data_IF_425191313734
#
_entry.id   IF_425191313734
#
_cell.length_a   1.000
_cell.length_b   1.000
_cell.length_c   1.000
_cell.angle_alpha   90.00
_cell.angle_beta   90.00
_cell.angle_gamma   90.00
#
_symmetry.space_group_name_H-M   'P 1'
#
loop_
_entity.id
_entity.type
_entity.pdbx_description
1 polymer ?
#
# COMPACT_ATOMS: atom_id res chain seq x y z
N UNK A 1 1.08 22.34 5.17
CA UNK A 1 -0.73 22.35 5.43
C UNK A 1 -0.77 20.50 5.04
N UNK A 2 -1.32 20.18 6.13
CA UNK A 2 -1.83 18.39 5.58
C UNK A 2 -3.34 18.78 4.76
N UNK A 3 -3.41 17.82 3.87
CA UNK A 3 -4.56 18.31 3.42
C UNK A 3 -4.85 16.81 2.79
N UNK A 4 -5.98 16.92 2.25
CA UNK A 4 -6.58 15.04 1.77
C UNK A 4 -5.86 14.97 0.19
N UNK A 5 -5.47 16.01 -0.44
CA UNK A 5 -4.56 15.49 -1.77
C UNK A 5 -3.17 15.48 -1.44
N UNK A 6 -3.02 16.58 -0.42
CA UNK A 6 -1.04 15.78 -0.23
C UNK A 6 -1.24 14.39 0.31
N UNK A 7 -2.12 13.75 1.29
CA UNK A 7 -2.10 12.26 1.97
C UNK A 7 -2.10 11.39 0.76
N UNK A 8 -3.34 11.68 -0.16
CA UNK A 8 -3.60 11.00 -1.51
C UNK A 8 -2.41 11.29 -2.55
N UNK A 9 -1.65 11.68 -2.43
CA UNK A 9 -0.72 12.06 -3.06
C UNK A 9 0.83 11.27 -2.66
N UNK A 10 0.75 11.42 -0.90
CA UNK A 10 1.96 10.52 -0.66
C UNK A 10 1.93 9.23 -0.72
N UNK A 11 0.21 8.89 -0.14
CA UNK A 11 -0.02 7.31 -0.67
C UNK A 11 0.14 6.74 -2.21
N UNK A 12 -0.10 7.32 -2.62
CA UNK A 12 0.04 7.20 -4.23
C UNK A 12 1.54 6.78 -4.60
N UNK A 13 2.65 7.78 -4.05
CA UNK A 13 3.84 7.74 -4.68
C UNK A 13 4.19 6.60 -3.92
N UNK A 14 4.07 6.53 -2.80
CA UNK A 14 4.37 5.13 -1.64
C UNK A 14 3.90 3.88 -2.54
N UNK A 15 2.76 3.72 -2.97
CA UNK A 15 2.21 2.37 -3.80
C UNK A 15 2.98 2.21 -4.92
N UNK A 16 3.50 3.25 -5.74
CA UNK A 16 4.64 3.69 -7.07
C UNK A 16 5.86 2.71 -6.54
N UNK A 17 6.21 3.73 -5.96
CA UNK A 17 7.37 3.00 -4.91
C UNK A 17 7.78 1.57 -5.00
N UNK A 18 7.17 1.07 -4.16
CA UNK A 18 7.10 -0.07 -3.59
C UNK A 18 6.15 -0.77 -4.47
N UNK A 19 5.51 -0.58 -5.54
CA UNK A 19 5.38 -1.75 -6.53
C UNK A 19 6.00 -1.59 -7.36
N UNK A 20 7.09 -0.60 -7.64
CA UNK A 20 8.55 -0.28 -8.51
C UNK A 20 9.68 -1.24 -8.44
N UNK A 21 9.93 -1.66 -6.41
CA UNK A 21 10.84 -2.05 -6.13
C UNK A 21 10.08 -3.58 -6.17
N UNK A 22 8.69 -4.16 -6.15
CA UNK A 22 8.74 -5.61 -6.06
C UNK A 22 8.20 -5.87 -8.09
N UNK A 23 8.37 -5.18 -8.86
CA UNK A 23 8.15 -5.79 -10.22
C UNK A 23 10.03 -5.69 -10.34
N UNK A 24 11.24 -4.43 -9.90
CA UNK A 24 12.27 -4.77 -10.45
C UNK A 24 13.36 -5.48 -9.83
N UNK A 25 12.46 -5.83 -8.57
CA UNK A 25 13.20 -6.58 -7.46
C UNK A 25 12.95 -7.86 -6.72
N UNK A 26 12.13 -8.38 -7.54
CA UNK A 26 11.01 -9.08 -7.09
C UNK A 26 12.38 -10.49 -6.46
N UNK A 27 12.79 -10.90 -7.09
CA UNK A 27 13.98 -11.91 -6.05
C UNK A 27 14.41 -11.34 -4.85
N UNK A 28 15.11 -10.57 -5.11
CA UNK A 28 15.75 -9.62 -3.81
C UNK A 28 14.39 -9.51 -2.90
N UNK A 29 13.03 -9.32 -3.03
CA UNK A 29 12.82 -8.76 -1.97
C UNK A 29 11.80 -10.30 -1.57
N UNK A 30 12.03 -11.99 -2.18
CA UNK A 30 11.58 -12.85 -1.85
C UNK A 30 12.51 -13.30 -0.99
N UNK A 31 13.97 -12.91 -0.95
CA UNK A 31 14.99 -13.71 -0.18
C UNK A 31 14.92 -12.73 1.26
N UNK A 32 14.40 -11.30 1.16
CA UNK A 32 14.43 -10.69 1.90
C UNK A 32 12.94 -10.84 3.07
N UNK A 33 12.15 -11.83 2.37
CA UNK A 33 10.91 -11.57 2.98
C UNK A 33 10.85 -13.26 3.59
N UNK A 34 11.13 -14.03 2.78
CA UNK A 34 11.24 -15.63 3.19
C UNK A 34 12.38 -16.18 3.40
N UNK A 35 12.85 -17.52 4.41
CA UNK A 35 14.06 -18.04 4.33
C UNK A 35 14.34 -18.96 3.32
N UNK A 36 12.75 -19.67 2.89
CA UNK A 36 13.03 -20.75 2.45
C UNK A 36 12.71 -20.32 0.23
N UNK A 37 12.48 -19.04 -0.02
CA UNK A 37 11.99 -18.65 -1.25
C UNK A 37 10.55 -19.24 -1.89
N UNK A 38 9.75 -19.31 -0.80
CA UNK A 38 8.67 -19.55 -1.03
C UNK A 38 7.39 -19.28 -1.71
N UNK A 39 7.78 -18.07 -1.73
CA UNK A 39 7.00 -16.84 -2.67
C UNK A 39 7.99 -16.91 -4.56
N UNK A 40 6.32 -17.49 -5.00
CA UNK A 40 6.70 -17.35 -6.16
C UNK A 40 6.89 -15.50 -6.57
N UNK A 41 8.20 -16.08 -7.51
CA UNK A 41 8.29 -14.57 -8.18
C UNK A 41 7.12 -13.53 -9.18
N UNK A 42 6.57 -14.25 -10.01
CA UNK A 42 5.19 -13.40 -10.37
C UNK A 42 4.38 -12.86 -9.37
N UNK A 43 3.90 -13.61 -8.45
CA UNK A 43 2.99 -13.05 -7.54
C UNK A 43 3.81 -11.36 -7.05
N UNK A 44 4.89 -11.56 -6.35
CA UNK A 44 5.41 -10.25 -5.49
C UNK A 44 5.29 -9.01 -7.32
N UNK A 45 5.31 -9.90 -8.44
CA UNK A 45 5.71 -8.97 -9.84
C UNK A 45 3.97 -8.46 -10.02
N UNK A 46 2.88 -9.17 -9.68
CA UNK A 46 1.75 -9.02 -9.34
C UNK A 46 1.22 -8.09 -8.66
N UNK A 47 1.28 -8.41 -7.95
CA UNK A 47 0.89 -7.46 -6.53
C UNK A 47 1.83 -5.67 -6.60
N UNK A 48 3.64 -5.56 -7.35
CA UNK A 48 3.95 -4.92 -7.78
C UNK A 48 3.14 -4.04 -8.61
N UNK A 49 2.28 -4.52 -9.86
CA UNK A 49 2.12 -3.84 -10.85
C UNK A 49 0.60 -3.54 -10.45
N UNK A 50 -0.08 -4.36 -9.11
CA UNK A 50 -1.83 -3.60 -8.74
C UNK A 50 -0.86 -2.40 -8.00
N UNK A 51 0.15 -2.34 -7.31
CA UNK A 51 0.67 -1.15 -6.77
C UNK A 51 0.80 -0.13 -7.73
N UNK A 52 1.02 0.01 -8.37
CA UNK A 52 1.91 0.82 -9.84
C UNK A 52 0.48 1.30 -9.87
N UNK A 53 -0.84 0.39 -10.53
CA UNK A 53 -1.55 1.05 -10.69
C UNK A 53 -2.35 2.15 -10.33
N UNK A 54 -2.36 1.18 -9.08
CA UNK A 54 -3.33 1.52 -7.75
C UNK A 54 -2.84 2.88 -7.66
N UNK A 55 -1.51 3.57 -7.50
CA UNK A 55 -0.66 4.78 -7.14
C UNK A 55 -0.55 5.49 -7.79
N UNK A 56 -1.12 5.47 -9.44
CA UNK A 56 -1.45 6.48 -10.66
C UNK A 56 -2.38 7.07 -10.42
N UNK A 57 -3.50 5.64 -10.26
CA UNK A 57 -4.88 6.38 -10.03
C UNK A 57 -5.30 6.98 -8.83
N UNK A 58 -4.70 7.32 -7.31
CA UNK A 58 -4.20 7.83 -6.26
C UNK A 58 -3.94 9.37 -6.54
N UNK A 59 -2.52 9.22 -7.31
CA UNK A 59 -1.90 10.32 -7.91
C UNK A 59 -2.81 11.18 -8.66
N UNK A 60 -3.85 10.77 -9.95
CA UNK A 60 -4.75 11.58 -10.58
C UNK A 60 -5.51 11.53 -10.02
N UNK A 61 -6.62 11.32 -8.83
CA UNK A 61 -7.78 11.24 -8.36
C UNK A 61 -7.03 12.78 -7.25
N UNK A 62 -6.08 12.84 -6.68
CA UNK A 62 -5.44 13.89 -5.86
C UNK A 62 -5.30 15.30 -6.52
N UNK A 63 -4.78 15.36 -8.03
CA UNK A 63 -4.77 16.77 -8.79
C UNK A 63 -6.28 17.03 -9.10
N UNK A 64 -7.48 16.45 -9.07
CA UNK A 64 -8.78 17.01 -9.37
C UNK A 64 -9.48 17.91 -8.22
N UNK A 65 -9.85 18.59 -8.98
CA UNK A 65 -10.84 19.81 -8.35
C UNK A 65 -11.69 19.43 -7.08
N UNK A 66 -12.38 18.49 -7.51
CA UNK A 66 -13.18 18.11 -6.50
C UNK A 66 -12.97 16.19 -6.73
N UNK A 67 -12.68 15.82 -5.40
CA UNK A 67 -12.17 14.29 -5.00
C UNK A 67 -13.74 13.75 -4.86
N UNK A 68 -14.49 12.46 -5.47
CA UNK A 68 -15.46 12.09 -5.51
C UNK A 68 -15.61 10.92 -4.59
N UNK A 69 -16.89 11.08 -3.81
CA UNK A 69 -16.62 10.12 -2.20
C UNK A 69 -16.37 8.86 -1.93
N UNK A 70 -17.15 7.89 -3.87
CA UNK A 70 -16.59 6.46 -3.98
C UNK A 70 -15.62 6.36 -4.08
N UNK A 71 -14.54 7.33 -4.52
CA UNK A 71 -13.01 7.24 -4.88
C UNK A 71 -12.63 7.55 -3.91
N UNK A 72 -12.98 8.18 -2.53
CA UNK A 72 -12.22 8.01 -1.62
C UNK A 72 -12.62 6.82 -0.80
N UNK A 73 -13.64 6.11 -0.18
CA UNK A 73 -14.44 5.08 0.17
C UNK A 73 -13.26 3.61 -0.80
N UNK A 74 -13.19 3.66 -1.99
CA UNK A 74 -12.38 3.02 -3.12
C UNK A 74 -10.86 2.78 -2.33
N UNK A 75 -10.38 3.41 -2.36
CA UNK A 75 -8.92 3.66 -1.92
C UNK A 75 -8.35 3.25 -0.61
N UNK A 76 -9.43 4.06 0.41
CA UNK A 76 -9.44 3.33 2.20
C UNK A 76 -9.97 2.19 2.43
N UNK A 77 -10.62 1.09 1.41
CA UNK A 77 -10.86 0.12 1.34
C UNK A 77 -9.53 -0.88 0.87
N UNK A 78 -9.00 -0.43 -0.27
CA UNK A 78 -7.83 -0.79 -0.65
C UNK A 78 -6.77 -0.91 0.54
N UNK A 79 -6.33 0.20 1.04
CA UNK A 79 -5.38 0.39 1.96
C UNK A 79 -5.70 -0.51 3.10
N UNK A 80 -7.23 -0.56 3.71
CA UNK A 80 -7.59 -1.55 4.63
C UNK A 80 -7.33 -2.82 4.09
N UNK A 81 -7.56 -2.90 3.09
CA UNK A 81 -7.61 -4.46 2.57
C UNK A 81 -5.71 -4.77 2.64
N UNK A 82 -4.95 -3.91 2.20
CA UNK A 82 -3.97 -4.18 2.19
C UNK A 82 -2.66 -4.42 3.58
N UNK A 83 -3.46 -3.70 4.56
CA UNK A 83 -3.31 -3.66 5.47
C UNK A 83 -3.34 -5.46 6.61
N UNK A 84 -4.60 -5.68 6.41
CA UNK A 84 -5.51 -6.91 7.16
C UNK A 84 -4.34 -8.28 6.14
N UNK A 85 -4.41 -8.10 5.26
CA UNK A 85 -3.79 -8.89 3.91
C UNK A 85 -2.12 -9.15 4.74
N UNK A 86 -1.66 -7.90 4.80
CA UNK A 86 -0.09 -8.15 5.40
C UNK A 86 0.25 -8.85 7.37
N UNK A 87 -0.92 -8.10 7.41
CA UNK A 87 -0.83 -8.64 9.37
C UNK A 87 -1.36 -10.21 8.80
N UNK A 88 -2.12 -10.66 8.36
CA UNK A 88 -2.45 -11.97 8.26
C UNK A 88 -1.17 -13.12 8.14
N UNK A 89 -0.68 -12.46 6.59
CA UNK A 89 0.73 -13.38 5.86
C UNK A 89 1.94 -13.20 7.45
N UNK A 90 2.03 -12.11 8.05
CA UNK A 90 2.45 -12.27 9.11
C UNK A 90 2.35 -13.20 10.30
N UNK A 91 0.94 -13.20 10.68
CA UNK A 91 0.48 -13.76 12.00
C UNK A 91 0.87 -15.86 11.42
N UNK A 92 0.09 -16.25 10.40
CA UNK A 92 0.55 -17.07 9.25
C UNK A 92 1.69 -17.99 9.27
N UNK A 93 2.73 -17.09 9.12
CA UNK A 93 3.89 -17.16 8.57
C UNK A 93 4.14 -17.07 7.12
N UNK A 94 3.11 -16.92 6.21
CA UNK A 94 2.72 -17.31 4.76
C UNK A 94 3.61 -16.48 3.91
N UNK A 95 4.54 -16.30 3.29
CA UNK A 95 5.41 -16.17 2.54
C UNK A 95 6.29 -14.90 3.35
N UNK A 96 6.11 -14.78 4.94
CA UNK A 96 7.28 -13.41 5.29
C UNK A 96 7.14 -14.12 6.78
N UNK A 97 8.27 -14.96 6.69
CA UNK A 97 9.12 -15.11 7.93
C UNK A 97 10.50 -15.00 8.16
N UNK A 98 11.07 -14.08 7.87
CA UNK A 98 12.26 -13.50 8.14
C UNK A 98 12.21 -12.11 9.12
N UNK A 99 12.96 -12.46 10.26
CA UNK A 99 12.60 -10.88 11.14
C UNK A 99 12.87 -9.79 10.61
N UNK A 100 13.66 -9.47 9.64
CA UNK A 100 13.56 -8.05 8.81
C UNK A 100 12.26 -7.72 7.80
N UNK A 101 11.80 -9.09 6.79
CA UNK A 101 10.68 -8.77 6.24
C UNK A 101 9.60 -8.93 7.52
N UNK A 102 9.35 -9.47 8.40
CA UNK A 102 8.14 -8.89 9.42
C UNK A 102 7.79 -7.22 9.80
N UNK A 103 9.34 -7.26 10.24
CA UNK A 103 9.55 -5.48 11.07
C UNK A 103 9.08 -4.79 9.76
N UNK A 104 9.74 -4.96 8.55
CA UNK A 104 9.49 -3.96 7.31
C UNK A 104 7.89 -3.69 7.33
N UNK A 105 7.67 -5.20 7.42
CA UNK A 105 6.12 -5.32 6.80
C UNK A 105 4.78 -4.56 7.51
N UNK A 106 5.08 -4.98 8.71
CA UNK A 106 4.75 -4.11 10.25
C UNK A 106 4.65 -2.42 10.06
N UNK A 107 5.96 -2.24 9.68
CA UNK A 107 6.48 -0.85 9.44
C UNK A 107 5.74 -0.40 8.21
N UNK A 108 5.36 -1.02 7.25
CA UNK A 108 4.77 -0.29 6.42
C UNK A 108 3.23 -0.95 6.36
N UNK A 109 2.34 -1.41 7.09
CA UNK A 109 1.48 -2.09 7.65
C UNK A 109 0.98 -0.90 8.20
N UNK A 110 1.68 -0.40 8.71
CA UNK A 110 1.56 1.43 10.04
C UNK A 110 1.62 2.37 8.88
N UNK A 111 2.53 2.48 7.90
CA UNK A 111 2.38 3.45 7.44
C UNK A 111 1.04 3.64 6.38
N UNK A 112 0.93 2.65 5.65
CA UNK A 112 -0.77 2.42 4.88
C UNK A 112 -1.62 2.72 5.70
N UNK A 113 -1.63 2.37 6.78
CA UNK A 113 -3.06 1.95 7.67
C UNK A 113 -3.05 3.81 8.14
N UNK A 114 -2.17 4.52 8.52
CA UNK A 114 -2.11 5.86 8.89
C UNK A 114 -2.97 6.86 7.58
N UNK A 115 -2.41 6.10 6.53
CA UNK A 115 -2.87 6.96 4.86
C UNK A 115 -4.49 6.76 4.84
N UNK A 116 -4.76 5.93 4.73
CA UNK A 116 -5.88 5.51 4.88
C UNK A 116 -7.34 6.14 6.11
N UNK A 117 -6.83 6.38 7.23
CA UNK A 117 -7.56 6.91 8.40
C UNK A 117 -7.36 8.22 7.95
N UNK A 118 -6.07 8.91 7.93
CA UNK A 118 -5.77 10.28 7.46
C UNK A 118 -6.85 10.89 6.25
N UNK A 119 -7.00 10.01 5.01
CA UNK A 119 -8.34 9.80 3.53
C UNK A 119 -8.92 10.19 4.47
N UNK A 120 -9.68 9.00 4.62
CA UNK A 120 -11.34 9.02 5.73
C UNK A 120 -11.64 10.08 6.98
N UNK A 121 -10.79 10.84 7.48
CA UNK A 121 -11.16 11.87 8.12
C UNK A 121 -10.85 13.34 7.29
N UNK A 122 -9.84 13.62 6.74
CA UNK A 122 -9.49 14.95 5.59
C UNK A 122 -11.02 14.70 5.10
N UNK A 123 -11.30 13.60 4.82
CA UNK A 123 -12.63 13.85 3.73
C UNK A 123 -13.67 13.99 4.22
N UNK A 124 -13.96 13.75 5.77
CA UNK A 124 -15.78 14.00 6.72
C UNK A 124 -15.43 15.80 6.60
N UNK A 125 -14.12 16.22 7.01
CA UNK A 125 -13.75 17.66 6.99
C UNK A 125 -13.87 18.03 5.92
N UNK A 126 -13.79 18.07 4.99
CA UNK A 126 -13.58 19.10 3.48
C UNK A 126 -15.66 19.04 3.30
N UNK A 127 -16.20 17.80 3.84
CA UNK A 127 -17.75 17.98 2.98
C UNK A 127 -18.56 18.66 4.25
N UNK A 128 -17.80 19.21 5.48
CA UNK A 128 -18.64 19.40 6.63
C UNK A 128 -18.37 21.35 6.69
#
# INVERSE_FOLDING_TARGET
MLSLKNIMAANGISCIGFGGIFIFNASTIANFLTVDNSIPLMVLKVVGLILVLNGIHLLWSSTRQRIKKWLMVYFCLGDMLWVITSLALVIFGLWITTIQGIVATIIIAIMVGYFGVMQWFLDKQTRT
#
